data_IF_986658651897
#
_entry.id   IF_986658651897
#
_cell.length_a   1.000
_cell.length_b   1.000
_cell.length_c   1.000
_cell.angle_alpha   90.00
_cell.angle_beta   90.00
_cell.angle_gamma   90.00
#
_symmetry.space_group_name_H-M   'P 1'
#
loop_
_entity.id
_entity.type
_entity.pdbx_description
1 polymer ?
#
# COMPACT_ATOMS: atom_id res chain seq x y z
N UNK A 1 -37.23 -34.70 11.20
CA UNK A 1 -36.83 -33.54 11.19
C UNK A 1 -37.27 -33.15 9.48
N UNK A 2 -38.34 -32.03 9.93
CA UNK A 2 -39.03 -31.35 8.85
C UNK A 2 -38.42 -30.08 8.67
N UNK A 3 -37.40 -30.02 7.13
CA UNK A 3 -36.79 -28.60 6.71
C UNK A 3 -37.51 -27.59 6.21
N UNK A 4 -37.99 -26.88 6.54
CA UNK A 4 -39.07 -26.08 6.27
C UNK A 4 -37.96 -25.13 5.19
N UNK A 5 -38.86 -25.02 4.06
CA UNK A 5 -38.73 -23.97 2.38
C UNK A 5 -39.64 -23.08 2.94
N UNK A 6 -39.66 -22.07 3.64
CA UNK A 6 -40.00 -20.47 3.28
C UNK A 6 -38.71 -19.31 3.38
N UNK A 7 -38.60 -18.43 3.03
CA UNK A 7 -39.39 -17.18 2.05
C UNK A 7 -38.87 -16.87 1.44
N UNK A 8 -38.79 -16.99 0.16
CA UNK A 8 -38.34 -15.54 -1.28
C UNK A 8 -38.78 -14.28 -0.86
N UNK A 9 -38.34 -13.21 -0.59
CA UNK A 9 -38.71 -12.28 -0.83
C UNK A 9 -37.93 -11.31 -1.82
N UNK A 10 -39.05 -10.94 -2.69
CA UNK A 10 -38.11 -10.06 -3.82
C UNK A 10 -38.90 -8.50 -4.00
N UNK A 11 -38.09 -8.09 -3.68
CA UNK A 11 -38.24 -6.52 -3.76
C UNK A 11 -37.45 -5.83 -4.62
N UNK A 12 -37.93 -5.47 -5.66
CA UNK A 12 -38.32 -4.09 -6.37
C UNK A 12 -38.88 -3.91 -7.24
N UNK A 13 -40.06 -3.18 -7.32
CA UNK A 13 -40.86 -3.15 -9.10
C UNK A 13 -41.31 -1.74 -8.62
N UNK A 14 -40.42 -0.66 -9.60
CA UNK A 14 -40.81 0.66 -9.47
C UNK A 14 -40.13 1.43 -10.84
N UNK A 15 -41.06 1.52 -11.64
CA UNK A 15 -41.05 2.65 -12.98
C UNK A 15 -40.04 3.05 -13.26
N UNK A 16 -40.07 2.81 -14.49
CA UNK A 16 -39.52 3.23 -15.89
C UNK A 16 -39.41 4.98 -15.68
N UNK A 17 -37.83 5.38 -16.18
CA UNK A 17 -38.00 6.37 -17.00
C UNK A 17 -36.86 6.66 -17.54
N UNK A 18 -37.12 5.87 -19.51
CA UNK A 18 -35.51 6.39 -19.70
C UNK A 18 -35.42 8.01 -20.33
N UNK A 19 -34.75 8.50 -20.10
CA UNK A 19 -33.80 9.73 -20.17
C UNK A 19 -33.43 9.65 -21.21
N UNK A 20 -34.19 10.42 -22.64
CA UNK A 20 -33.67 10.34 -23.56
C UNK A 20 -32.95 11.62 -23.73
N UNK A 21 -31.75 11.64 -24.42
CA UNK A 21 -30.79 12.46 -24.94
C UNK A 21 -31.71 13.43 -25.65
N UNK A 22 -31.93 14.45 -25.54
CA UNK A 22 -32.17 15.63 -26.43
C UNK A 22 -30.86 16.71 -26.04
N UNK A 23 -30.58 16.53 -27.06
CA UNK A 23 -29.00 17.66 -27.28
C UNK A 23 -30.15 18.63 -27.67
N UNK A 24 -30.49 19.41 -26.88
CA UNK A 24 -31.52 20.72 -27.43
C UNK A 24 -30.02 22.04 -27.89
N UNK A 25 -29.99 22.17 -29.33
CA UNK A 25 -28.59 23.09 -29.42
C UNK A 25 -29.70 24.28 -29.83
N UNK A 26 -29.09 25.17 -28.81
CA UNK A 26 -29.28 26.94 -28.83
C UNK A 26 -30.83 27.65 -29.01
N UNK A 27 -30.81 28.37 -28.49
CA UNK A 27 -30.54 30.04 -28.53
C UNK A 27 -31.33 30.87 -27.94
N UNK A 28 -30.48 31.60 -27.07
CA UNK A 28 -30.56 32.94 -26.71
C UNK A 28 -31.43 33.07 -25.80
N UNK A 29 -30.90 33.71 -24.84
CA UNK A 29 -30.80 35.11 -24.04
C UNK A 29 -30.49 35.17 -22.65
N UNK A 30 -29.22 36.05 -21.99
CA UNK A 30 -29.04 36.34 -20.84
C UNK A 30 -27.64 36.05 -20.10
N UNK A 31 -26.80 37.19 -19.67
CA UNK A 31 -25.80 36.53 -19.36
C UNK A 31 -25.16 36.33 -17.71
N UNK A 32 -24.37 36.08 -17.01
CA UNK A 32 -22.85 35.71 -17.29
C UNK A 32 -22.58 34.57 -16.32
N UNK A 33 -21.92 33.45 -17.31
CA UNK A 33 -21.27 33.00 -16.01
C UNK A 33 -19.94 32.03 -16.08
N UNK A 34 -18.67 32.13 -16.53
CA UNK A 34 -17.30 31.87 -16.48
C UNK A 34 -17.56 30.49 -15.73
N UNK A 35 -18.20 29.51 -16.62
CA UNK A 35 -17.53 28.08 -15.89
C UNK A 35 -16.17 27.88 -16.43
N UNK A 36 -15.09 28.08 -15.35
CA UNK A 36 -13.55 27.84 -15.23
C UNK A 36 -13.90 26.10 -15.27
N UNK A 37 -12.71 25.67 -16.02
CA UNK A 37 -12.26 24.64 -15.53
C UNK A 37 -12.63 23.57 -14.91
N UNK A 38 -12.76 22.65 -15.70
CA UNK A 38 -12.89 21.28 -15.05
C UNK A 38 -11.37 20.49 -15.44
N UNK A 39 -10.72 21.45 -14.54
CA UNK A 39 -9.60 20.61 -14.13
C UNK A 39 -9.75 19.21 -13.78
N UNK A 40 -8.97 18.18 -14.44
CA UNK A 40 -8.67 17.19 -13.75
C UNK A 40 -8.11 16.92 -13.01
N UNK A 41 -8.65 17.14 -11.81
CA UNK A 41 -7.79 17.39 -10.57
C UNK A 41 -7.56 15.37 -10.51
N UNK A 42 -6.01 14.66 -10.33
CA UNK A 42 -5.54 13.65 -10.50
C UNK A 42 -6.08 13.39 -8.71
N UNK A 43 -6.60 12.31 -8.96
CA UNK A 43 -6.91 11.20 -7.59
C UNK A 43 -5.14 10.47 -7.39
N UNK A 44 -4.27 11.61 -6.94
CA UNK A 44 -3.31 10.91 -6.39
C UNK A 44 -2.88 10.58 -5.46
N UNK A 45 -3.98 11.01 -4.21
CA UNK A 45 -4.09 10.11 -2.96
C UNK A 45 -3.98 8.60 -3.26
N UNK A 46 -4.86 8.13 -3.89
CA UNK A 46 -5.04 6.62 -3.50
C UNK A 46 -3.45 5.57 -3.88
N UNK A 47 -2.84 5.85 -4.86
CA UNK A 47 -1.32 5.49 -5.61
C UNK A 47 -0.17 5.34 -4.57
N UNK A 48 -0.29 6.72 -3.63
CA UNK A 48 0.84 6.09 -2.71
C UNK A 48 0.39 4.85 -1.33
N UNK A 49 -1.03 4.88 -1.71
CA UNK A 49 -1.16 3.68 -0.51
C UNK A 49 -0.74 2.45 -0.96
N UNK A 50 -0.64 2.44 -2.14
CA UNK A 50 -0.28 0.68 -2.66
C UNK A 50 1.00 0.71 -3.28
N UNK A 51 2.20 1.69 -2.80
CA UNK A 51 3.36 1.83 -2.79
C UNK A 51 4.15 0.72 -2.11
N UNK A 52 4.72 -0.42 -2.21
CA UNK A 52 5.51 -1.25 -1.69
C UNK A 52 6.90 -0.70 -1.41
N UNK A 53 7.28 -0.33 -0.09
CA UNK A 53 8.65 0.01 -0.17
C UNK A 53 9.59 -0.82 0.62
N UNK A 54 8.34 -1.65 1.80
CA UNK A 54 9.07 -2.80 2.81
C UNK A 54 9.35 -4.14 2.17
N UNK A 55 10.50 -4.60 2.76
CA UNK A 55 11.02 -6.15 2.79
C UNK A 55 10.10 -7.53 2.71
N UNK A 56 9.02 -6.41 3.18
CA UNK A 56 8.00 -7.99 3.71
C UNK A 56 6.89 -8.25 2.26
N UNK A 57 7.46 -7.01 1.25
CA UNK A 57 6.46 -6.91 0.18
C UNK A 57 5.03 -6.50 0.31
N UNK A 58 5.15 -5.81 1.04
CA UNK A 58 3.13 -5.39 1.33
C UNK A 58 3.72 -3.76 1.22
N UNK A 59 2.18 -2.84 0.71
CA UNK A 59 2.54 -1.63 0.50
C UNK A 59 2.12 -1.26 2.58
N UNK A 60 2.29 -0.06 2.02
CA UNK A 60 1.53 1.03 3.31
C UNK A 60 0.72 0.83 4.60
N UNK A 61 -0.54 0.46 3.52
CA UNK A 61 -1.70 0.07 4.75
C UNK A 61 -1.91 0.37 5.66
N UNK A 62 -1.53 1.61 5.89
CA UNK A 62 -2.08 2.58 6.88
C UNK A 62 -1.09 1.64 8.65
N UNK A 63 -0.22 1.44 7.82
CA UNK A 63 0.68 0.64 9.31
C UNK A 63 1.92 1.29 9.38
N UNK A 64 1.89 2.23 10.67
CA UNK A 64 3.37 2.59 10.77
C UNK A 64 5.06 2.17 10.79
N UNK A 65 5.26 3.08 9.74
CA UNK A 65 6.63 2.54 9.15
C UNK A 65 7.88 3.79 9.57
N UNK A 66 9.00 3.13 9.89
CA UNK A 66 10.15 3.82 9.71
C UNK A 66 11.52 3.36 8.43
N UNK A 67 11.98 5.03 8.42
CA UNK A 67 13.10 4.72 7.50
C UNK A 67 14.11 4.39 7.90
N UNK A 68 15.03 3.77 6.77
CA UNK A 68 16.42 3.32 7.00
C UNK A 68 17.30 4.71 6.93
N UNK A 69 17.88 4.70 7.88
CA UNK A 69 19.50 5.77 8.05
C UNK A 69 20.47 5.60 6.91
N UNK A 70 20.18 4.43 6.20
CA UNK A 70 21.58 3.74 5.96
C UNK A 70 20.80 3.83 3.75
N UNK A 71 20.08 2.89 3.66
CA UNK A 71 19.22 2.67 2.75
C UNK A 71 17.80 3.59 2.26
N UNK A 72 17.66 4.05 3.02
CA UNK A 72 16.25 4.84 2.61
C UNK A 72 15.06 4.24 2.79
N UNK A 73 15.34 3.03 2.97
CA UNK A 73 13.89 2.36 2.88
C UNK A 73 13.45 2.22 3.61
N UNK A 74 11.94 2.13 3.53
CA UNK A 74 10.84 2.43 4.83
C UNK A 74 10.25 0.85 5.44
N UNK A 75 10.14 0.90 6.52
CA UNK A 75 9.98 -0.40 7.25
C UNK A 75 9.09 -0.66 8.07
N UNK A 76 8.12 -1.61 7.82
CA UNK A 76 6.64 -1.54 9.47
C UNK A 76 7.66 -1.28 10.36
N UNK A 77 6.92 -1.00 11.53
CA UNK A 77 7.27 -1.43 12.85
C UNK A 77 7.63 -2.65 13.04
N UNK A 78 6.23 -3.15 13.32
CA UNK A 78 6.56 -5.01 12.96
C UNK A 78 7.18 -5.78 12.64
N UNK A 79 7.88 -5.05 10.88
CA UNK A 79 9.23 -5.78 10.39
C UNK A 79 10.23 -5.37 10.82
N UNK A 80 10.33 -4.43 10.98
CA UNK A 80 11.49 -3.79 12.47
C UNK A 80 11.54 -4.31 13.82
N UNK A 81 10.62 -5.15 14.13
CA UNK A 81 10.26 -4.99 15.98
C UNK A 81 10.69 -4.44 16.74
N UNK A 82 10.04 -2.80 16.04
CA UNK A 82 9.81 -1.78 16.88
C UNK A 82 8.68 -1.64 17.79
N UNK A 83 8.44 -1.31 19.03
CA UNK A 83 7.21 -1.34 19.96
C UNK A 83 6.62 0.54 19.64
N UNK A 84 5.69 0.72 19.59
CA UNK A 84 4.98 2.40 19.98
C UNK A 84 5.95 2.43 20.95
N UNK A 85 6.15 2.40 22.20
CA UNK A 85 6.57 3.19 22.98
C UNK A 85 7.91 3.39 23.22
N UNK A 86 8.83 2.93 22.26
CA UNK A 86 10.62 2.86 22.12
C UNK A 86 10.78 2.72 20.67
N UNK A 87 10.29 4.03 20.05
CA UNK A 87 10.69 4.60 18.50
C UNK A 87 11.93 4.82 18.46
N UNK A 88 13.13 4.45 18.05
CA UNK A 88 14.38 4.89 18.25
C UNK A 88 14.61 6.45 16.72
N UNK A 89 15.41 7.14 17.12
CA UNK A 89 15.20 8.38 16.38
C UNK A 89 15.83 8.25 15.27
N UNK A 90 17.24 7.09 15.45
CA UNK A 90 18.05 6.92 14.37
C UNK A 90 17.69 5.10 14.00
N UNK A 91 17.45 4.84 13.13
CA UNK A 91 17.09 2.92 12.55
C UNK A 91 17.81 2.91 11.50
N UNK A 92 18.87 1.71 11.75
CA UNK A 92 19.31 0.65 10.49
C UNK A 92 18.45 -0.54 10.51
N UNK A 93 18.13 -0.61 9.18
CA UNK A 93 17.41 -1.93 9.29
C UNK A 93 18.17 -3.57 8.89
N UNK A 94 17.95 -4.48 9.21
CA UNK A 94 18.41 -5.63 9.24
C UNK A 94 19.28 -6.45 8.21
N UNK A 95 19.01 -5.74 7.05
CA UNK A 95 19.86 -6.20 5.80
C UNK A 95 20.58 -5.00 5.96
N UNK A 96 21.13 -3.71 6.04
CA UNK A 96 22.09 -3.12 6.56
C UNK A 96 23.20 -3.54 7.08
N UNK A 97 22.63 -3.50 8.46
CA UNK A 97 23.43 -4.06 9.62
C UNK A 97 24.54 -5.93 9.19
N UNK A 98 23.60 -6.48 8.44
CA UNK A 98 24.12 -7.34 8.10
C UNK A 98 25.19 -7.45 6.95
N UNK A 99 25.33 -6.35 6.04
CA UNK A 99 25.67 -5.95 5.50
C UNK A 99 27.13 -5.68 5.79
N UNK A 100 26.95 -5.04 6.70
CA UNK A 100 28.61 -4.33 7.78
C UNK A 100 28.61 -5.89 8.46
N UNK A 101 28.34 -6.90 8.58
CA UNK A 101 29.13 -7.65 9.56
C UNK A 101 29.54 -8.73 8.09
N UNK A 102 29.17 -9.02 6.91
CA UNK A 102 29.25 -9.88 5.91
C UNK A 102 30.75 -9.86 5.71
N UNK A 103 30.63 -7.84 5.87
CA UNK A 103 32.83 -7.90 5.06
C UNK A 103 33.58 -8.09 6.06
N UNK A 104 33.18 -8.35 7.28
CA UNK A 104 34.24 -9.13 8.25
C UNK A 104 34.28 -10.37 8.40
N UNK A 105 33.48 -10.84 7.71
CA UNK A 105 33.48 -12.90 7.91
C UNK A 105 33.84 -13.31 6.72
N UNK A 106 34.11 -12.78 5.54
CA UNK A 106 35.31 -13.17 4.74
C UNK A 106 37.00 -13.30 4.68
N UNK A 107 37.26 -12.85 6.03
CA UNK A 107 38.29 -13.59 6.42
C UNK A 107 38.59 -14.78 7.46
N UNK A 108 37.50 -15.87 7.77
CA UNK A 108 37.59 -16.81 8.20
C UNK A 108 37.51 -18.08 7.30
N UNK A 109 39.02 -17.85 6.11
CA UNK A 109 39.45 -19.08 5.66
C UNK A 109 39.19 -20.09 6.56
N UNK A 110 38.29 -20.84 5.83
CA UNK A 110 37.78 -22.05 6.74
C UNK A 110 38.64 -23.21 7.01
N UNK A 111 39.98 -23.20 7.75
CA UNK A 111 40.97 -24.35 7.86
C UNK A 111 40.28 -25.47 7.92
N UNK A 112 40.04 -26.34 7.47
CA UNK A 112 39.53 -28.04 7.51
C UNK A 112 40.78 -28.71 7.56
N UNK A 113 41.69 -28.58 8.35
CA UNK A 113 42.70 -29.85 9.06
C UNK A 113 41.66 -30.81 9.40
N UNK A 114 40.99 -31.35 8.56
CA UNK A 114 40.51 -32.65 8.73
C UNK A 114 41.45 -34.21 9.38
N UNK A 115 42.38 -34.07 10.08
CA UNK A 115 43.18 -35.55 10.15
C UNK A 115 42.24 -36.60 9.92
N UNK A 116 42.73 -37.26 9.12
CA UNK A 116 41.81 -38.62 9.06
C UNK A 116 43.07 -39.31 9.32
N UNK A 117 43.55 -39.46 10.70
CA UNK A 117 44.10 -41.21 11.19
C UNK A 117 43.04 -42.69 10.88
N UNK A 118 43.62 -42.88 10.00
CA UNK A 118 42.98 -44.66 10.57
C UNK A 118 44.40 -45.29 9.34
#
# INVERSE_FOLDING_TARGET
DLRSHNNMSPLDSSGSTAESYTSDTTLSAGSPTHQFSSSQELNDSEEESELITCFCMKPYAGRPMIECSECETWIHFSCAKIRKNNVPEVYTCQLCRDSKFTARKSNRVRTENNKFTT
#
